data_IF_348188043213
#
_entry.id   IF_348188043213
#
_cell.length_a   1.000
_cell.length_b   1.000
_cell.length_c   1.000
_cell.angle_alpha   90.00
_cell.angle_beta   90.00
_cell.angle_gamma   90.00
#
_symmetry.space_group_name_H-M   'P 1'
#
loop_
_entity.id
_entity.type
_entity.pdbx_description
1 polymer ?
#
# COMPACT_ATOMS: atom_id res chain seq x y z
N UNK A 1 -11.58 -26.51 1.30
CA UNK A 1 -12.77 -25.25 1.52
C UNK A 1 -12.16 -24.24 0.52
N UNK A 2 -13.21 -23.70 0.03
CA UNK A 2 -12.78 -22.28 -0.58
C UNK A 2 -11.54 -21.54 -0.13
N UNK A 3 -10.56 -21.52 -0.36
CA UNK A 3 -10.10 -19.82 0.11
C UNK A 3 -10.21 -18.88 -0.95
N UNK A 4 -11.02 -18.08 0.33
CA UNK A 4 -11.66 -17.10 -0.44
C UNK A 4 -10.09 -15.58 -0.64
N UNK A 5 -9.36 -15.30 -1.71
CA UNK A 5 -8.80 -14.68 -1.95
C UNK A 5 -9.57 -13.59 -2.21
N UNK A 6 -9.79 -12.39 -1.17
CA UNK A 6 -10.28 -11.22 -1.62
C UNK A 6 -9.27 -10.21 -2.38
N UNK A 7 -9.69 -9.59 -3.42
CA UNK A 7 -9.13 -8.57 -3.58
C UNK A 7 -9.23 -6.94 -3.40
N UNK A 8 -7.95 -6.51 -2.09
CA UNK A 8 -8.85 -5.63 -1.41
C UNK A 8 -7.88 -4.16 -2.43
N UNK A 9 -8.56 -3.09 -3.02
CA UNK A 9 -7.82 -1.71 -3.00
C UNK A 9 -7.26 -0.27 -2.29
N UNK A 10 -6.45 -1.02 -1.93
CA UNK A 10 -5.89 0.24 -0.42
C UNK A 10 -5.85 1.18 -1.08
N UNK A 11 -5.95 2.39 -0.96
CA UNK A 11 -5.90 4.09 -0.92
C UNK A 11 -5.20 4.55 0.00
N UNK A 12 -4.22 4.95 -0.08
CA UNK A 12 -3.08 5.78 0.98
C UNK A 12 -4.07 6.96 1.03
N UNK A 13 -3.82 7.36 2.45
CA UNK A 13 -4.81 8.53 3.25
C UNK A 13 -4.56 9.78 2.65
N UNK A 14 -3.67 10.07 1.44
CA UNK A 14 -2.91 11.13 0.83
C UNK A 14 -3.36 11.03 -0.24
N UNK A 15 -3.91 9.89 -0.63
CA UNK A 15 -5.28 9.92 -2.09
C UNK A 15 -4.04 9.89 -3.03
N UNK A 16 -2.86 10.24 -3.16
CA UNK A 16 -1.32 10.12 -3.85
C UNK A 16 -1.52 8.49 -4.82
N UNK A 17 -1.21 7.90 -3.82
CA UNK A 17 -1.31 6.07 -4.22
C UNK A 17 -2.24 5.22 -4.41
N UNK A 18 -2.62 4.41 -4.85
CA UNK A 18 -3.49 3.26 -4.89
C UNK A 18 -2.65 2.16 -4.89
N UNK A 19 -3.29 0.94 -4.19
CA UNK A 19 -2.40 -0.28 -4.09
C UNK A 19 -3.86 -1.57 -4.20
N UNK A 20 -3.31 -2.12 -5.26
CA UNK A 20 -4.24 -3.73 -5.37
C UNK A 20 -3.12 -4.94 -4.47
N UNK A 21 -3.80 -5.21 -3.23
CA UNK A 21 -3.56 -6.18 -2.22
C UNK A 21 -4.59 -7.25 -2.30
N UNK A 22 -3.92 -8.60 -1.64
CA UNK A 22 -4.56 -9.89 -1.45
C UNK A 22 -4.77 -10.11 0.64
N UNK A 23 -6.03 -10.02 0.17
CA UNK A 23 -6.58 -10.34 1.92
C UNK A 23 -6.75 -11.83 1.97
N UNK A 24 -5.93 -12.85 2.48
CA UNK A 24 -6.06 -13.96 3.04
C UNK A 24 -6.45 -14.11 4.65
N UNK A 25 -7.51 -14.37 4.48
CA UNK A 25 -8.17 -14.51 6.18
C UNK A 25 -8.19 -13.17 6.88
N UNK A 26 -7.20 -12.44 7.21
CA UNK A 26 -7.03 -11.30 8.01
C UNK A 26 -5.70 -10.59 7.69
N UNK A 27 -4.62 -10.91 7.29
CA UNK A 27 -3.27 -11.12 6.76
C UNK A 27 -3.49 -10.34 5.18
N UNK A 28 -2.87 -8.90 5.12
CA UNK A 28 -2.92 -8.11 3.24
C UNK A 28 -1.80 -8.88 3.10
N UNK A 29 -1.74 -9.10 1.92
CA UNK A 29 -0.09 -9.53 1.21
C UNK A 29 0.01 -8.41 0.34
N UNK A 30 1.11 -7.94 0.41
CA UNK A 30 1.87 -6.92 -0.64
C UNK A 30 3.42 -7.60 -1.05
N UNK A 31 3.68 -7.23 -2.13
CA UNK A 31 5.28 -7.40 -2.39
C UNK A 31 6.15 -5.96 -2.01
N UNK A 32 7.11 -6.45 -2.15
CA UNK A 32 8.45 -5.75 -1.50
C UNK A 32 8.36 -4.17 -2.44
N UNK A 33 8.07 -3.92 -3.55
CA UNK A 33 7.95 -2.54 -4.38
C UNK A 33 6.76 -1.77 -3.56
N UNK A 34 5.77 -2.49 -3.36
CA UNK A 34 4.21 -1.82 -3.06
C UNK A 34 5.21 -1.57 -1.45
N UNK A 35 5.38 -2.27 -0.77
CA UNK A 35 5.83 -1.95 0.59
C UNK A 35 6.68 -0.44 0.81
N UNK A 36 7.92 -0.80 -0.47
CA UNK A 36 8.44 0.72 -0.86
C UNK A 36 7.72 1.55 -1.24
N UNK A 37 6.49 1.47 -1.30
CA UNK A 37 5.80 3.07 -2.29
C UNK A 37 4.73 3.63 -0.74
N UNK A 38 4.24 2.24 -0.17
CA UNK A 38 3.53 2.88 0.87
C UNK A 38 4.32 3.56 2.00
N UNK A 39 5.32 2.87 2.61
CA UNK A 39 6.02 3.67 3.16
C UNK A 39 6.74 4.78 2.89
N UNK A 40 7.01 5.09 1.54
CA UNK A 40 7.85 6.22 0.61
C UNK A 40 9.00 6.45 1.79
N UNK A 41 9.90 6.31 1.36
CA UNK A 41 11.16 5.56 1.86
C UNK A 41 11.89 6.79 1.47
N UNK A 42 11.06 7.22 0.42
CA UNK A 42 11.87 8.79 0.22
C UNK A 42 11.27 9.79 1.41
N UNK A 43 12.56 9.80 2.34
CA UNK A 43 12.78 10.96 2.91
C UNK A 43 12.65 12.38 1.94
N UNK A 44 11.22 12.76 1.27
CA UNK A 44 10.69 14.00 1.25
C UNK A 44 10.45 14.71 2.14
N UNK A 45 11.44 15.31 2.42
CA UNK A 45 11.70 16.17 3.27
C UNK A 45 12.25 16.98 1.82
N UNK A 46 10.80 17.50 1.74
CA UNK A 46 10.17 18.40 0.95
C UNK A 46 10.15 19.64 1.85
N UNK A 47 11.52 20.30 2.33
CA UNK A 47 10.88 21.57 3.10
C UNK A 47 10.70 22.15 1.73
N UNK A 48 9.34 22.33 1.78
CA UNK A 48 8.41 23.22 0.77
C UNK A 48 9.13 24.78 1.82
N UNK A 49 10.26 25.24 1.27
CA UNK A 49 11.05 26.60 2.06
C UNK A 49 11.31 27.28 0.52
N UNK A 50 10.05 27.75 0.31
CA UNK A 50 10.10 29.37 -0.42
C UNK A 50 10.34 29.45 -1.93
#
# INVERSE_FOLDING_TARGET
MPENNEIVIYTTPDGKETFEVNLKKDTVWLDAHQLARLFKRDRSRKDHCQ
#
